data_IF_151998660522
#
_entry.id   IF_151998660522
#
_cell.length_a   1.000
_cell.length_b   1.000
_cell.length_c   1.000
_cell.angle_alpha   90.00
_cell.angle_beta   90.00
_cell.angle_gamma   90.00
#
_symmetry.space_group_name_H-M   'P 1'
#
loop_
_entity.id
_entity.type
_entity.pdbx_description
1 polymer ?
#
# COMPACT_ATOMS: atom_id res chain seq x y z
N UNK A 1 15.80 -44.34 -31.64
CA UNK A 1 13.69 -44.62 -31.38
C UNK A 1 13.50 -45.24 -30.02
N UNK A 2 12.74 -44.35 -29.35
CA UNK A 2 11.92 -45.05 -28.02
C UNK A 2 12.70 -44.28 -26.82
N UNK A 3 12.17 -44.00 -25.82
CA UNK A 3 10.88 -43.32 -25.36
C UNK A 3 11.18 -43.84 -23.83
N UNK A 4 10.54 -42.80 -23.09
CA UNK A 4 10.89 -42.96 -21.54
C UNK A 4 11.57 -42.02 -20.85
N UNK A 5 11.11 -41.23 -19.73
CA UNK A 5 10.56 -40.93 -18.46
C UNK A 5 10.60 -41.30 -17.17
N UNK A 6 11.90 -40.16 -17.06
CA UNK A 6 11.32 -39.27 -15.01
C UNK A 6 10.23 -40.48 -14.27
N UNK A 7 11.19 -40.46 -13.11
CA UNK A 7 10.32 -40.12 -12.00
C UNK A 7 11.31 -40.31 -10.41
N UNK A 8 11.16 -39.50 -9.66
CA UNK A 8 11.91 -38.76 -8.53
C UNK A 8 11.40 -39.79 -7.61
N UNK A 9 12.28 -40.51 -6.46
CA UNK A 9 11.45 -40.76 -5.22
C UNK A 9 12.29 -40.13 -3.82
N UNK A 10 12.09 -38.90 -3.02
CA UNK A 10 12.58 -38.59 -1.85
C UNK A 10 11.86 -39.36 -0.91
N UNK A 11 13.44 -39.95 -0.09
CA UNK A 11 12.94 -40.08 1.17
C UNK A 11 13.83 -39.72 2.22
N UNK A 12 13.12 -38.41 2.84
CA UNK A 12 13.62 -38.21 4.26
C UNK A 12 12.89 -37.71 5.33
N UNK A 13 12.84 -37.76 6.37
CA UNK A 13 11.81 -37.94 7.70
C UNK A 13 11.76 -36.91 8.35
N UNK A 14 10.70 -36.23 9.07
CA UNK A 14 10.44 -35.78 9.90
C UNK A 14 11.27 -34.47 10.60
N UNK A 15 10.49 -33.24 10.76
CA UNK A 15 10.83 -32.70 12.14
C UNK A 15 9.40 -31.80 12.79
N UNK A 16 8.54 -32.28 13.56
CA UNK A 16 7.82 -31.28 14.44
C UNK A 16 8.65 -30.31 15.21
N UNK A 17 8.66 -29.38 15.21
CA UNK A 17 7.11 -28.75 16.29
C UNK A 17 7.11 -27.29 16.35
N UNK A 18 6.35 -26.71 16.56
CA UNK A 18 5.98 -25.32 16.82
C UNK A 18 5.22 -23.74 16.36
N UNK A 19 3.93 -24.10 16.57
CA UNK A 19 3.42 -22.48 16.74
C UNK A 19 3.50 -21.63 15.36
N UNK A 20 3.04 -22.05 14.10
CA UNK A 20 3.26 -20.73 13.13
C UNK A 20 1.70 -20.15 12.56
N UNK A 21 1.22 -19.18 13.42
CA UNK A 21 0.33 -18.09 12.80
C UNK A 21 1.63 -17.05 12.24
N UNK A 22 2.11 -17.72 11.47
CA UNK A 22 3.56 -17.21 10.41
C UNK A 22 2.72 -17.18 9.43
N UNK A 23 1.88 -17.97 8.99
CA UNK A 23 0.64 -18.40 7.47
C UNK A 23 0.57 -16.86 6.97
N UNK A 24 -0.21 -16.43 7.79
CA UNK A 24 -1.40 -15.04 7.34
C UNK A 24 -0.07 -14.08 7.06
N UNK A 25 0.93 -14.07 8.26
CA UNK A 25 1.79 -12.85 7.79
C UNK A 25 2.61 -12.69 6.46
N UNK A 26 3.03 -14.11 6.67
CA UNK A 26 3.56 -14.15 5.23
C UNK A 26 3.30 -13.73 4.21
N UNK A 27 2.02 -14.86 4.01
CA UNK A 27 0.97 -14.56 2.40
C UNK A 27 0.73 -13.06 2.63
N UNK A 28 0.25 -12.15 3.61
CA UNK A 28 -0.19 -10.87 3.74
C UNK A 28 1.66 -10.00 3.54
N UNK A 29 2.51 -10.50 3.66
CA UNK A 29 3.49 -10.10 2.82
C UNK A 29 3.93 -10.14 1.19
N UNK A 30 3.49 -11.62 1.00
CA UNK A 30 3.87 -12.37 0.01
C UNK A 30 3.49 -11.79 -1.13
N UNK A 31 1.91 -11.28 -0.90
CA UNK A 31 0.81 -10.80 -1.90
C UNK A 31 1.19 -9.11 -1.94
N UNK A 32 2.05 -8.55 -0.88
CA UNK A 32 2.22 -7.18 -0.99
C UNK A 32 3.65 -7.21 -1.88
N UNK A 33 4.21 -8.18 -2.15
CA UNK A 33 5.03 -8.65 -3.33
C UNK A 33 5.05 -8.99 -4.61
N UNK A 34 3.76 -8.64 -4.88
CA UNK A 34 3.21 -9.32 -6.29
C UNK A 34 3.28 -8.19 -7.12
N UNK A 35 3.11 -6.80 -6.54
CA UNK A 35 3.25 -5.68 -7.34
C UNK A 35 4.57 -5.07 -7.63
N UNK A 36 5.49 -5.28 -8.63
CA UNK A 36 6.38 -4.81 -8.99
C UNK A 36 6.31 -3.27 -9.04
N UNK A 37 7.07 -2.46 -8.36
CA UNK A 37 7.15 -1.46 -8.16
C UNK A 37 5.51 -0.19 -7.55
N UNK A 38 5.18 -1.01 -6.21
CA UNK A 38 4.64 -0.44 -5.33
C UNK A 38 4.85 -0.95 -4.00
N UNK A 39 6.14 -0.29 -3.34
CA UNK A 39 6.50 -0.25 -2.69
C UNK A 39 6.09 0.85 -1.46
N UNK A 40 5.70 0.47 -0.35
CA UNK A 40 4.93 1.32 0.59
C UNK A 40 6.08 2.22 1.41
N UNK A 41 7.10 1.78 1.32
CA UNK A 41 7.91 2.78 2.65
C UNK A 41 8.26 3.83 1.33
N UNK A 42 8.71 3.54 0.45
CA UNK A 42 9.32 4.45 -0.71
C UNK A 42 8.27 5.38 -1.14
N UNK A 43 7.18 4.57 -1.26
CA UNK A 43 5.93 6.16 -1.46
C UNK A 43 5.45 6.40 -0.56
N UNK A 44 5.90 6.33 0.95
CA UNK A 44 5.30 7.15 1.94
C UNK A 44 6.19 8.33 2.02
N UNK A 45 7.62 7.80 1.88
CA UNK A 45 8.84 9.07 1.86
C UNK A 45 8.26 9.64 0.99
N UNK A 46 8.24 9.33 -0.40
CA UNK A 46 8.21 10.29 -1.43
C UNK A 46 6.77 11.22 -1.14
N UNK A 47 5.97 11.06 -0.93
CA UNK A 47 4.72 11.19 -0.70
C UNK A 47 4.38 12.50 0.46
N UNK A 48 5.53 12.04 1.64
CA UNK A 48 5.73 13.04 3.11
C UNK A 48 6.94 13.69 2.42
N UNK A 49 7.72 13.52 1.22
CA UNK A 49 8.55 15.06 1.06
C UNK A 49 7.90 16.26 0.05
N UNK A 50 6.20 15.61 -0.32
CA UNK A 50 5.53 16.56 -1.01
C UNK A 50 4.65 17.44 -0.16
N UNK A 51 4.02 16.63 0.48
CA UNK A 51 2.85 16.93 1.65
C UNK A 51 3.40 17.45 2.81
N UNK A 52 4.82 17.09 3.39
CA UNK A 52 5.46 18.13 4.57
C UNK A 52 5.71 19.61 4.39
N UNK A 53 6.52 20.05 2.88
CA UNK A 53 7.05 21.68 3.13
C UNK A 53 5.00 21.94 2.77
N UNK A 54 4.24 21.49 1.49
CA UNK A 54 2.97 21.95 0.70
C UNK A 54 2.10 22.10 2.05
N UNK A 55 2.10 21.63 3.21
CA UNK A 55 0.71 21.61 4.44
C UNK A 55 1.99 22.21 5.73
N UNK A 56 3.12 22.70 5.36
CA UNK A 56 3.49 23.22 6.84
C UNK A 56 3.75 22.01 7.67
N UNK A 57 3.53 21.04 8.03
CA UNK A 57 3.37 19.83 8.84
C UNK A 57 4.38 20.38 9.94
N UNK A 58 3.74 20.65 11.25
CA UNK A 58 4.79 20.97 12.15
C UNK A 58 5.26 19.43 12.49
N UNK A 59 6.13 19.28 13.57
CA UNK A 59 7.01 18.39 14.05
C UNK A 59 5.66 17.27 14.81
N UNK A 60 5.27 17.50 15.51
CA UNK A 60 3.92 17.02 15.69
C UNK A 60 3.29 16.24 14.95
N UNK A 61 2.66 16.82 13.83
CA UNK A 61 2.22 16.02 12.89
C UNK A 61 2.47 14.90 11.81
N UNK A 62 3.83 15.37 11.39
CA UNK A 62 4.85 14.88 10.92
C UNK A 62 4.46 13.14 10.96
N UNK A 63 4.92 12.66 12.07
CA UNK A 63 4.88 11.05 12.38
C UNK A 63 3.11 10.92 12.40
N UNK A 64 2.39 11.67 12.89
CA UNK A 64 0.92 11.20 12.92
C UNK A 64 0.08 11.43 11.27
N UNK A 65 0.71 12.29 10.39
CA UNK A 65 0.63 12.09 9.24
C UNK A 65 1.05 10.79 8.18
N UNK A 66 2.80 10.32 8.58
CA UNK A 66 3.66 9.47 7.97
C UNK A 66 2.87 8.20 8.59
N UNK A 67 2.13 7.98 9.72
CA UNK A 67 1.18 6.73 10.10
C UNK A 67 0.22 6.59 9.25
N UNK A 68 -0.96 7.74 9.22
CA UNK A 68 -1.75 7.49 8.29
C UNK A 68 -1.44 7.06 6.91
N UNK A 69 -0.35 8.06 6.29
CA UNK A 69 -0.57 7.43 4.58
C UNK A 69 0.17 5.92 4.65
N UNK A 70 1.13 5.64 5.78
CA UNK A 70 1.64 4.23 5.47
C UNK A 70 0.36 3.49 5.60
N UNK A 71 -0.18 3.66 6.77
CA UNK A 71 -1.41 2.63 6.77
C UNK A 71 -2.46 2.52 5.68
N UNK A 72 -2.94 3.70 4.95
CA UNK A 72 -3.35 3.27 3.59
C UNK A 72 -2.81 2.99 2.33
N UNK A 73 -1.70 3.20 2.37
CA UNK A 73 -0.97 2.24 1.03
C UNK A 73 -0.81 1.18 1.57
N UNK A 74 -0.38 0.59 2.34
CA UNK A 74 -0.57 -0.50 3.37
C UNK A 74 -2.08 -0.97 2.68
N UNK A 75 -2.76 -1.13 3.26
CA UNK A 75 -4.42 -1.29 2.71
C UNK A 75 -5.13 -1.12 1.06
N UNK A 76 -4.31 -0.32 0.73
CA UNK A 76 -4.34 -0.20 -1.27
C UNK A 76 -3.06 -1.34 -1.54
N UNK A 77 -2.08 -1.26 -1.06
CA UNK A 77 -1.28 -2.71 -1.48
C UNK A 77 -1.99 -4.02 -1.38
N UNK A 78 -2.76 -4.54 -0.55
CA UNK A 78 -3.89 -5.53 -0.90
C UNK A 78 -4.88 -5.67 -1.70
N UNK A 79 -5.23 -5.16 -2.66
CA UNK A 79 -5.98 -5.12 -3.42
C UNK A 79 -5.40 -4.18 -4.93
N UNK A 80 -4.34 -3.52 -4.79
CA UNK A 80 -3.89 -2.87 -5.80
C UNK A 80 -3.84 -3.65 -7.65
N UNK A 81 -3.66 -4.77 -7.22
CA UNK A 81 -3.75 -5.73 -8.85
C UNK A 81 -4.96 -6.13 -9.35
N UNK A 82 -6.14 -5.40 -8.44
CA UNK A 82 -7.30 -5.38 -8.77
C UNK A 82 -7.61 -4.32 -10.05
N UNK A 83 -6.49 -2.94 -9.96
CA UNK A 83 -6.82 -2.01 -11.22
C UNK A 83 -6.87 -2.74 -12.60
N UNK A 84 -6.53 -3.94 -12.47
CA UNK A 84 -6.11 -4.45 -14.14
C UNK A 84 -7.16 -5.87 -14.37
N UNK A 85 -7.37 -6.46 -12.87
CA UNK A 85 -8.29 -7.50 -12.98
C UNK A 85 -9.58 -7.63 -12.65
N UNK A 86 -10.25 -6.37 -12.14
CA UNK A 86 -11.47 -5.89 -11.93
C UNK A 86 -11.51 -4.26 -11.28
N UNK A 87 -11.28 -3.47 -12.20
CA UNK A 87 -11.39 -1.96 -12.29
C UNK A 87 -12.50 -1.36 -11.09
N UNK A 88 -13.87 -2.36 -11.29
CA UNK A 88 -14.87 -1.58 -10.26
C UNK A 88 -14.96 -1.79 -8.90
N UNK A 89 -14.16 -3.02 -8.58
CA UNK A 89 -14.00 -3.96 -7.30
C UNK A 89 -12.42 -2.42 -6.62
N UNK A 90 -11.71 -2.69 -7.32
CA UNK A 90 -10.78 -1.54 -7.17
C UNK A 90 -11.13 0.09 -7.05
N UNK A 91 -11.77 0.63 -7.59
CA UNK A 91 -12.13 1.89 -7.67
C UNK A 91 -13.36 2.19 -6.09
N UNK A 92 -14.25 1.19 -5.74
CA UNK A 92 -15.05 0.68 -4.66
C UNK A 92 -13.82 0.82 -3.40
N UNK A 93 -13.15 -0.56 -3.43
CA UNK A 93 -12.09 0.03 -2.20
C UNK A 93 -11.41 1.13 -1.83
N UNK A 94 -10.55 1.34 -3.03
CA UNK A 94 -10.00 2.53 -3.19
C UNK A 94 -10.82 3.92 -2.56
N UNK A 95 -12.02 4.01 -2.78
CA UNK A 95 -12.71 4.89 -2.47
C UNK A 95 -12.83 4.87 -0.70
N UNK A 96 -13.49 4.04 -0.15
CA UNK A 96 -13.46 3.41 1.06
C UNK A 96 -12.34 3.84 1.80
N UNK A 97 -11.18 3.29 1.77
CA UNK A 97 -9.84 3.13 2.22
C UNK A 97 -9.72 4.89 2.47
N UNK A 98 -9.74 5.69 1.03
CA UNK A 98 -9.08 7.09 0.88
C UNK A 98 -10.04 7.58 1.69
N UNK A 99 -11.41 7.46 2.00
CA UNK A 99 -12.38 8.45 2.81
C UNK A 99 -11.91 8.46 4.47
N UNK A 100 -11.48 7.00 4.53
CA UNK A 100 -10.72 6.50 6.10
C UNK A 100 -9.70 7.38 6.23
N UNK A 101 -8.71 7.85 5.10
CA UNK A 101 -7.82 8.42 5.09
C UNK A 101 -8.12 10.20 5.72
N UNK A 102 -9.31 10.80 5.24
CA UNK A 102 -9.40 11.69 5.14
C UNK A 102 -9.80 12.06 6.25
N UNK A 103 -10.61 10.96 7.08
CA UNK A 103 -11.11 11.28 8.43
C UNK A 103 -10.13 11.49 9.61
N UNK A 104 -9.04 10.17 9.21
CA UNK A 104 -7.98 10.52 10.13
C UNK A 104 -6.84 11.81 9.49
N UNK A 105 -7.04 12.23 8.80
CA UNK A 105 -5.86 13.72 8.25
C UNK A 105 -6.93 14.68 8.84
N UNK A 106 -7.94 14.67 8.96
CA UNK A 106 -8.98 15.89 9.55
C UNK A 106 -9.05 15.59 11.19
N UNK A 107 -8.36 14.66 11.84
CA UNK A 107 -8.19 15.02 12.89
C UNK A 107 -6.64 15.06 13.22
N UNK A 108 -5.57 15.29 12.27
CA UNK A 108 -4.35 15.28 12.60
C UNK A 108 -4.15 17.01 11.90
N UNK A 109 -4.65 17.37 10.94
CA UNK A 109 -4.41 18.65 10.31
C UNK A 109 -5.23 19.59 10.78
N UNK A 110 -4.89 20.71 10.64
CA UNK A 110 -5.84 21.99 10.91
C UNK A 110 -6.57 22.20 9.70
N UNK A 111 -7.72 23.36 9.56
CA UNK A 111 -8.51 23.55 8.45
C UNK A 111 -8.03 23.85 7.18
N UNK A 112 -7.34 24.40 7.12
CA UNK A 112 -6.11 25.49 6.33
C UNK A 112 -5.33 24.07 5.64
N UNK A 113 -4.57 23.51 6.29
CA UNK A 113 -3.99 22.42 5.83
C UNK A 113 -4.60 20.78 5.24
N UNK A 114 -5.89 20.85 5.87
CA UNK A 114 -6.71 19.86 5.24
C UNK A 114 -7.30 20.56 3.74
N UNK A 115 -7.38 21.43 3.86
CA UNK A 115 -7.95 22.32 2.02
C UNK A 115 -6.82 21.96 1.39
N UNK A 116 -5.59 22.56 1.70
CA UNK A 116 -4.46 22.38 0.91
C UNK A 116 -4.52 20.93 0.55
N UNK A 117 -4.59 19.81 1.17
CA UNK A 117 -3.93 18.19 0.79
C UNK A 117 -5.04 18.38 0.16
N UNK A 118 -6.24 18.64 0.45
CA UNK A 118 -7.44 18.09 -1.14
C UNK A 118 -7.33 19.06 -2.27
N UNK A 119 -6.75 20.31 -2.20
CA UNK A 119 -6.03 20.76 -3.03
C UNK A 119 -4.67 20.24 -4.01
N UNK A 120 -3.95 18.99 -3.44
CA UNK A 120 -3.17 18.93 -3.87
C UNK A 120 -3.17 17.46 -5.00
N UNK A 121 -3.93 17.92 -5.12
CA UNK A 121 -4.46 16.08 -5.85
C UNK A 121 -4.40 16.58 -7.46
N UNK A 122 -3.69 15.51 -8.01
CA UNK A 122 -3.49 15.93 -9.25
C UNK A 122 -4.75 16.06 -10.08
N UNK A 123 -4.60 16.74 -11.44
CA UNK A 123 -5.63 16.65 -12.15
C UNK A 123 -5.94 15.27 -12.83
N UNK A 124 -4.74 14.55 -13.20
CA UNK A 124 -4.94 12.93 -14.03
C UNK A 124 -4.36 12.06 -13.04
N UNK A 125 -4.57 10.78 -13.12
CA UNK A 125 -3.91 9.86 -12.73
C UNK A 125 -2.72 9.74 -13.68
N UNK A 126 -1.62 10.43 -12.97
CA UNK A 126 -0.39 10.42 -13.65
C UNK A 126 0.94 9.26 -12.81
N UNK A 127 1.34 8.24 -13.48
CA UNK A 127 2.37 7.50 -12.46
C UNK A 127 3.75 7.99 -12.18
N UNK A 128 4.23 9.16 -12.57
CA UNK A 128 5.33 9.47 -12.75
C UNK A 128 5.21 10.78 -11.62
N UNK A 129 3.95 11.17 -10.99
CA UNK A 129 3.55 11.70 -10.07
C UNK A 129 3.17 11.12 -8.41
N UNK A 130 4.15 11.10 -7.55
CA UNK A 130 3.90 10.19 -6.62
C UNK A 130 2.71 10.44 -5.95
N UNK A 131 1.93 11.95 -5.74
CA UNK A 131 0.66 12.21 -5.18
C UNK A 131 -0.51 11.45 -5.99
N UNK A 132 -0.31 10.96 -7.44
CA UNK A 132 -1.39 10.44 -7.59
C UNK A 132 -1.39 8.72 -7.66
N UNK A 133 -0.55 8.52 -6.89
CA UNK A 133 -0.84 6.92 -6.00
C UNK A 133 -0.99 7.52 -4.51
N UNK A 134 -1.30 8.58 -4.16
CA UNK A 134 -2.15 9.12 -2.75
C UNK A 134 -3.73 8.95 -3.39
N UNK A 135 -3.79 10.01 -4.33
CA UNK A 135 -5.01 10.23 -4.92
C UNK A 135 -6.37 9.22 -5.89
N UNK A 136 -5.59 8.17 -6.44
CA UNK A 136 -6.02 7.26 -7.32
C UNK A 136 -5.92 5.80 -7.15
#
# INVERSE_FOLDING_TARGET
MKKGIILLAILAIVSTETNAQLGNVLDKAKSVATNAGFDVNTLTTGIMGKLSPALTLSAAQKPKVTNAITEYLSQKAQFIAKQQTNPAEYKQRQMGIFQGLKSKLAGILVKNQMNKFLGLKPATNDPANVLSQLFF
#
